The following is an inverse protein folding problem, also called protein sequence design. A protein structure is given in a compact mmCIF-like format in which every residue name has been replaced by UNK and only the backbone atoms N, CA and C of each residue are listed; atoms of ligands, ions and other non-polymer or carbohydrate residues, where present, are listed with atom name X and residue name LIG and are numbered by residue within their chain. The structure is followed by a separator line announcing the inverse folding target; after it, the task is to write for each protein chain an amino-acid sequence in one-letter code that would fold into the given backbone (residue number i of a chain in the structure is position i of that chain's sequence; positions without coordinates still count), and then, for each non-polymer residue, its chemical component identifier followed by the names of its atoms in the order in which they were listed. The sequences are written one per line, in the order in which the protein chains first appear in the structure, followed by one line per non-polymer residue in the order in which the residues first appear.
data_IF_560213237323
#
_entry.id   IF_560213237323
#
_cell.length_a   1.000
_cell.length_b   1.000
_cell.length_c   1.000
_cell.angle_alpha   90.00
_cell.angle_beta   90.00
_cell.angle_gamma   90.00
#
_symmetry.space_group_name_H-M   'P 1'
#
loop_
_entity.id
_entity.type
_entity.pdbx_description
1 polymer ?
#
# COMPACT_ATOMS: atom_id res chain seq x y z
N UNK A 1 -8.44 -8.53 -15.22
CA UNK A 1 -7.77 -10.07 -14.62
C UNK A 1 -7.08 -10.93 -15.48
N UNK A 2 -6.82 -11.20 -16.31
CA UNK A 2 -6.11 -12.31 -16.83
C UNK A 2 -4.10 -11.32 -16.48
N UNK A 3 -4.14 -10.61 -17.28
CA UNK A 3 -2.85 -9.39 -17.18
C UNK A 3 -2.09 -9.18 -16.00
N UNK A 4 -3.33 -9.20 -14.74
CA UNK A 4 -3.17 -8.86 -13.49
C UNK A 4 -2.50 -9.84 -12.58
N UNK A 5 -3.18 -11.13 -12.75
CA UNK A 5 -2.82 -12.49 -12.19
C UNK A 5 -1.22 -12.75 -12.80
N UNK A 6 -1.37 -12.58 -14.16
CA UNK A 6 0.30 -12.68 -14.71
C UNK A 6 1.03 -11.97 -14.34
N UNK A 7 1.08 -10.75 -13.91
CA UNK A 7 1.80 -9.94 -12.92
C UNK A 7 2.05 -10.22 -12.02
N UNK A 8 1.04 -10.55 -11.23
CA UNK A 8 1.19 -10.83 -9.65
C UNK A 8 2.27 -12.56 -9.57
N UNK A 9 1.61 -13.33 -10.65
CA UNK A 9 2.34 -14.75 -10.31
C UNK A 9 3.94 -14.49 -11.18
N UNK A 10 4.07 -13.40 -11.78
CA UNK A 10 5.62 -13.28 -12.33
C UNK A 10 6.25 -12.34 -11.05
N UNK A 11 5.80 -11.51 -10.56
CA UNK A 11 6.17 -11.01 -9.53
C UNK A 11 6.64 -12.22 -8.38
N UNK A 12 6.08 -12.59 -7.74
CA UNK A 12 5.76 -13.87 -7.32
C UNK A 12 6.73 -15.24 -7.44
N UNK A 13 7.08 -15.09 -8.88
CA UNK A 13 8.23 -16.03 -9.42
C UNK A 13 9.23 -15.87 -9.49
N UNK A 14 9.45 -14.45 -9.99
CA UNK A 14 10.90 -14.08 -9.84
C UNK A 14 11.27 -13.79 -8.51
N UNK A 15 10.61 -13.25 -7.10
CA UNK A 15 11.20 -13.11 -5.96
C UNK A 15 10.83 -14.73 -5.52
N UNK A 16 10.40 -15.64 -5.68
CA UNK A 16 10.75 -16.78 -6.07
C UNK A 16 12.40 -17.48 -6.05
N UNK A 17 12.33 -17.09 -7.56
CA UNK A 17 13.88 -17.48 -8.12
C UNK A 17 15.02 -16.74 -7.14
N UNK A 18 14.87 -15.49 -7.23
CA UNK A 18 16.19 -14.65 -6.45
C UNK A 18 15.85 -15.47 -4.91
N UNK A 19 14.73 -15.73 -4.13
CA UNK A 19 15.45 -16.23 -3.20
C UNK A 19 15.66 -17.63 -3.04
N UNK A 20 14.96 -18.50 -4.06
CA UNK A 20 15.86 -19.93 -4.78
C UNK A 20 17.43 -19.62 -4.74
N UNK A 21 17.62 -18.90 -5.49
CA UNK A 21 19.31 -18.45 -5.79
C UNK A 21 19.71 -17.52 -4.48
N UNK A 22 18.83 -17.21 -3.69
CA UNK A 22 19.25 -16.50 -1.69
C UNK A 22 19.61 -17.65 -1.47
N UNK A 23 19.23 -19.46 -1.68
CA UNK A 23 19.05 -20.35 -0.29
C UNK A 23 19.94 -21.38 -0.74
N UNK A 24 20.51 -21.30 -2.07
CA UNK A 24 21.63 -22.44 -2.69
C UNK A 24 22.93 -21.46 -1.75
N UNK A 25 23.12 -21.98 -0.81
CA UNK A 25 24.63 -22.10 -0.19
C UNK A 25 26.14 -21.75 -0.87
N UNK A 26 25.88 -23.12 -1.89
CA UNK A 26 26.68 -22.80 -3.06
C UNK A 26 26.89 -21.64 -4.08
N UNK A 27 25.97 -20.78 -4.05
CA UNK A 27 26.02 -19.72 -4.82
C UNK A 27 25.70 -18.12 -3.79
N UNK A 28 25.38 -18.50 -2.87
CA UNK A 28 25.63 -17.12 -2.12
C UNK A 28 27.01 -17.03 -1.16
N UNK A 29 27.09 -18.31 -0.31
CA UNK A 29 28.71 -17.90 0.33
C UNK A 29 29.91 -17.60 -0.67
N UNK A 30 30.04 -18.30 -1.80
CA UNK A 30 31.10 -17.61 -2.87
C UNK A 30 30.76 -16.20 -3.37
N UNK A 31 29.48 -15.54 -3.14
CA UNK A 31 29.09 -14.59 -3.24
C UNK A 31 29.71 -13.51 -2.33
N UNK A 32 29.27 -13.76 -1.20
CA UNK A 32 29.30 -12.93 -0.25
C UNK A 32 30.20 -13.19 0.61
N UNK A 33 31.41 -14.14 0.16
CA UNK A 33 32.83 -14.35 0.75
C UNK A 33 33.67 -13.99 -0.67
N UNK A 34 33.20 -13.26 -1.72
CA UNK A 34 33.83 -12.57 -2.82
C UNK A 34 33.80 -11.23 -1.83
N UNK A 35 32.49 -10.37 -1.30
CA UNK A 35 32.45 -9.38 -0.61
C UNK A 35 33.08 -9.28 0.65
N UNK A 36 33.93 -10.57 1.18
CA UNK A 36 34.55 -10.79 2.20
C UNK A 36 33.70 -10.71 3.15
N UNK A 37 32.45 -11.06 3.18
CA UNK A 37 31.09 -11.43 4.67
C UNK A 37 31.45 -12.72 5.16
N UNK A 38 31.18 -12.80 6.08
CA UNK A 38 31.43 -14.13 6.67
C UNK A 38 30.09 -14.61 7.05
N UNK A 39 29.41 -15.57 6.69
CA UNK A 39 28.18 -15.88 6.96
C UNK A 39 27.90 -16.86 8.39
N UNK A 40 29.27 -16.48 8.49
CA UNK A 40 28.90 -17.74 10.42
C UNK A 40 29.70 -17.00 11.47
N UNK A 41 29.41 -15.57 11.14
CA UNK A 41 30.33 -14.94 12.01
C UNK A 41 29.14 -14.70 13.04
N UNK A 42 29.46 -14.20 14.31
CA UNK A 42 28.64 -13.44 15.20
C UNK A 42 28.16 -12.29 15.22
N UNK A 43 29.18 -11.91 14.23
CA UNK A 43 28.77 -10.00 14.22
C UNK A 43 27.75 -10.35 12.70
N UNK A 44 27.07 -11.33 12.31
CA UNK A 44 26.20 -11.47 11.14
C UNK A 44 25.38 -11.87 11.76
N UNK A 45 25.31 -12.69 12.85
CA UNK A 45 24.38 -13.18 13.30
C UNK A 45 23.46 -11.95 14.01
N UNK A 46 24.09 -10.91 15.17
CA UNK A 46 23.89 -10.08 16.04
C UNK A 46 23.28 -9.14 14.81
N UNK A 47 23.96 -8.67 13.79
CA UNK A 47 23.15 -7.85 12.46
C UNK A 47 22.03 -8.30 12.04
N UNK A 48 21.51 -9.89 11.59
CA UNK A 48 20.37 -10.32 11.57
C UNK A 48 19.38 -10.03 12.89
N UNK A 49 19.80 -10.62 14.18
CA UNK A 49 18.91 -10.14 14.99
C UNK A 49 18.35 -8.60 15.20
N UNK A 50 19.07 -7.68 14.77
CA UNK A 50 19.08 -6.32 14.85
C UNK A 50 17.70 -6.23 13.69
N UNK A 51 18.12 -6.76 12.57
CA UNK A 51 17.25 -6.42 11.14
C UNK A 51 15.58 -7.20 12.15
N UNK A 52 15.47 -8.28 12.38
CA UNK A 52 14.65 -8.51 13.00
C UNK A 52 13.60 -7.76 14.00
N UNK A 53 14.35 -6.84 14.85
CA UNK A 53 14.03 -6.39 15.79
C UNK A 53 13.68 -5.03 15.54
N UNK A 54 13.68 -4.82 13.99
CA UNK A 54 13.77 -3.66 13.70
C UNK A 54 12.47 -3.42 13.00
N UNK A 55 12.43 -4.89 12.35
CA UNK A 55 10.98 -5.40 11.61
C UNK A 55 9.92 -5.44 12.57
N UNK A 56 9.95 -5.63 13.95
CA UNK A 56 8.90 -6.10 14.62
C UNK A 56 9.03 -4.52 15.38
N UNK A 57 9.94 -3.90 15.95
CA UNK A 57 9.75 -2.96 16.74
C UNK A 57 9.38 -1.52 15.90
N UNK A 58 9.91 -1.22 14.47
CA UNK A 58 9.54 -0.04 13.81
C UNK A 58 7.66 -0.21 13.48
N UNK A 59 7.51 -0.76 12.96
CA UNK A 59 5.99 -0.96 12.66
C UNK A 59 5.18 -0.82 14.37
N UNK A 60 5.43 -1.35 15.30
CA UNK A 60 5.11 -0.78 16.54
C UNK A 60 4.91 0.36 17.13
N UNK A 61 6.74 1.16 16.82
CA UNK A 61 6.86 2.50 17.26
C UNK A 61 6.18 3.36 16.34
N UNK A 62 5.88 3.17 15.29
CA UNK A 62 4.79 3.34 14.02
C UNK A 62 3.66 3.59 14.57
N UNK A 63 3.01 2.47 14.90
CA UNK A 63 1.67 2.37 14.94
C UNK A 63 1.39 2.98 16.59
N UNK A 64 2.17 3.19 17.62
CA UNK A 64 2.16 3.98 18.62
C UNK A 64 2.25 5.48 18.43
N UNK A 65 2.86 6.15 17.31
CA UNK A 65 3.28 7.08 17.12
C UNK A 65 2.04 7.73 15.80
N UNK A 66 1.37 7.02 15.21
CA UNK A 66 0.04 7.24 14.70
C UNK A 66 -1.14 7.32 15.09
N UNK A 67 -1.26 6.64 16.44
CA UNK A 67 -2.30 7.09 17.30
C UNK A 67 -1.97 8.03 17.80
N UNK A 68 -1.02 9.04 17.76
CA UNK A 68 -0.56 10.07 18.87
C UNK A 68 -0.67 10.89 17.71
N UNK A 69 -0.30 11.16 16.26
CA UNK A 69 -0.36 12.24 15.71
C UNK A 69 -1.44 11.83 14.62
N UNK A 70 -2.75 11.03 15.34
CA UNK A 70 -4.07 11.87 14.75
C UNK A 70 -4.58 12.85 14.69
N UNK A 71 -4.14 13.73 14.24
CA UNK A 71 -4.46 15.38 14.13
C UNK A 71 -3.89 15.96 13.12
N UNK A 72 -2.82 16.01 12.84
CA UNK A 72 -2.02 16.68 11.79
C UNK A 72 -1.99 16.97 10.51
N UNK A 73 -2.93 16.29 9.82
CA UNK A 73 -2.89 16.12 8.11
C UNK A 73 -3.25 17.15 7.59
N UNK A 74 -2.40 17.96 7.06
CA UNK A 74 -3.30 19.28 6.17
C UNK A 74 -3.26 18.66 4.55
N UNK A 75 -4.41 19.36 3.92
CA UNK A 75 -4.29 18.70 2.60
C UNK A 75 -3.29 19.72 1.50
N UNK A 76 -2.43 18.62 0.91
CA UNK A 76 -1.18 20.02 -0.15
C UNK A 76 -2.15 20.03 -1.51
N UNK A 77 -1.96 21.13 -1.66
CA UNK A 77 -1.77 21.63 -3.62
C UNK A 77 -1.08 21.15 -4.13
N UNK A 78 -0.66 20.62 -5.40
CA UNK A 78 -0.09 20.06 -6.43
C UNK A 78 0.19 21.74 -7.16
N UNK A 79 1.59 21.61 -8.03
CA UNK A 79 1.73 22.84 -8.99
C UNK A 79 0.38 23.24 -10.25
N UNK A 80 -0.59 21.78 -10.18
CA UNK A 80 -1.58 21.99 -10.91
C UNK A 80 -3.22 22.54 -10.79
N UNK A 81 -2.78 23.14 -9.45
CA UNK A 81 -4.54 23.75 -8.33
C UNK A 81 -5.07 22.25 -7.66
N UNK A 82 -4.86 21.22 -8.28
CA UNK A 82 -5.22 20.43 -7.78
C UNK A 82 -5.26 20.20 -6.06
N UNK A 83 -5.87 19.69 -5.32
CA UNK A 83 -6.27 19.57 -4.10
C UNK A 83 -5.49 17.72 -4.03
N UNK A 84 -4.90 17.49 -3.21
CA UNK A 84 -4.22 15.74 -3.19
C UNK A 84 -4.81 15.60 -1.46
N UNK A 85 -5.57 14.60 -1.61
CA UNK A 85 -5.73 13.94 -0.17
C UNK A 85 -4.57 12.92 -0.46
N UNK A 86 -4.23 12.46 0.68
CA UNK A 86 -3.37 11.34 0.91
C UNK A 86 -3.73 10.30 2.34
N UNK A 87 -3.62 9.46 2.12
CA UNK A 87 -3.63 8.96 3.83
C UNK A 87 -3.05 9.52 5.21
N UNK A 88 -3.69 9.45 5.96
CA UNK A 88 -3.32 10.33 7.48
C UNK A 88 -1.58 9.93 7.44
N UNK A 89 -1.22 10.90 7.54
CA UNK A 89 0.47 10.67 7.83
C UNK A 89 0.88 9.31 8.54
N UNK A 90 -0.18 8.98 9.48
CA UNK A 90 0.20 7.69 10.17
C UNK A 90 -0.27 6.37 9.78
N UNK A 91 -1.36 6.37 8.93
CA UNK A 91 -1.59 4.91 8.11
C UNK A 91 -0.37 5.01 6.99
N UNK A 92 0.46 6.05 6.68
CA UNK A 92 1.19 5.99 5.66
C UNK A 92 2.40 5.38 5.90
N UNK A 93 2.83 5.84 7.03
CA UNK A 93 3.93 5.23 7.52
C UNK A 93 3.73 3.99 8.52
N UNK A 94 2.65 3.44 9.43
CA UNK A 94 2.59 2.35 9.84
C UNK A 94 2.39 1.01 9.20
N UNK A 95 1.13 1.42 7.75
CA UNK A 95 1.01 0.22 7.29
C UNK A 95 2.25 -0.46 6.44
N UNK A 96 2.93 0.81 5.29
CA UNK A 96 4.21 -0.05 4.68
C UNK A 96 5.39 -0.79 5.58
N UNK A 97 5.55 0.27 6.53
CA UNK A 97 6.28 -0.23 7.71
C UNK A 97 6.15 -1.75 8.17
N UNK A 98 4.79 -2.02 8.54
CA UNK A 98 4.44 -3.35 9.39
C UNK A 98 4.00 -4.12 7.75
N UNK A 99 3.86 -3.95 6.53
CA UNK A 99 4.07 -4.83 5.17
C UNK A 99 5.31 -5.43 5.04
N UNK A 100 6.03 -4.25 5.38
CA UNK A 100 7.75 -4.30 5.44
C UNK A 100 7.89 -5.97 5.98
N UNK A 101 7.42 -5.09 7.80
CA UNK A 101 7.48 -6.27 7.99
C UNK A 101 7.18 -7.83 8.28
N UNK A 102 6.30 -7.50 8.16
CA UNK A 102 5.24 -9.33 7.64
C UNK A 102 6.38 -9.54 6.42
N UNK A 103 6.67 -9.16 5.45
CA UNK A 103 7.26 -9.90 3.97
C UNK A 103 8.44 -10.02 4.51
N UNK A 104 9.46 -9.60 5.20
CA UNK A 104 10.55 -10.27 6.12
C UNK A 104 10.47 -11.50 6.87
N UNK A 105 9.18 -11.19 7.45
CA UNK A 105 8.89 -12.84 8.38
C UNK A 105 8.59 -13.79 7.33
N UNK A 106 7.70 -13.41 6.75
CA UNK A 106 7.47 -14.75 5.71
C UNK A 106 8.52 -15.35 4.82
N UNK A 107 9.58 -13.86 4.33
CA UNK A 107 10.98 -14.44 3.36
C UNK A 107 11.69 -15.40 4.15
N UNK A 108 12.01 -15.32 5.95
CA UNK A 108 12.89 -15.36 6.49
C UNK A 108 11.93 -17.01 7.16
N UNK A 109 11.01 -16.49 7.81
CA UNK A 109 9.99 -18.18 8.22
C UNK A 109 9.98 -19.03 7.15
N UNK A 110 10.07 -18.76 5.93
CA UNK A 110 10.28 -19.93 4.98
C UNK A 110 11.37 -21.02 5.05
N UNK A 111 12.32 -20.15 5.73
CA UNK A 111 13.83 -20.91 5.84
C UNK A 111 13.77 -22.58 6.79
N UNK A 112 12.46 -22.28 7.71
CA UNK A 112 12.14 -23.82 8.87
C UNK A 112 11.27 -24.18 8.39
N UNK A 113 10.51 -23.91 6.94
CA UNK A 113 9.92 -24.88 6.37
C UNK A 113 10.25 -25.93 5.40
N UNK A 114 9.72 -27.05 5.68
CA UNK A 114 10.60 -28.64 4.82
C UNK A 114 9.88 -28.34 3.79
N UNK A 115 10.42 -28.55 2.20
CA UNK A 115 9.31 -28.61 1.37
C UNK A 115 9.25 -27.27 0.25
N UNK A 116 9.64 -27.39 -0.49
CA UNK A 116 10.26 -26.00 -2.01
C UNK A 116 8.43 -25.65 -2.02
N UNK A 117 7.65 -26.50 -2.13
CA UNK A 117 6.40 -25.74 -2.75
C UNK A 117 5.63 -25.24 -1.62
N UNK A 118 5.79 -25.63 -0.04
CA UNK A 118 5.29 -25.18 1.26
C UNK A 118 6.31 -24.15 1.14
N UNK A 119 7.96 -23.29 1.07
CA UNK A 119 8.86 -22.37 1.37
C UNK A 119 8.12 -21.25 -0.48
N UNK A 120 7.30 -21.79 -1.35
CA UNK A 120 7.17 -20.93 -2.28
C UNK A 120 5.49 -20.20 -2.03
N UNK A 121 5.02 -20.78 -1.25
CA UNK A 121 3.67 -20.67 -0.97
C UNK A 121 3.91 -19.30 0.22
N UNK A 122 4.88 -19.74 1.30
CA UNK A 122 4.82 -18.64 2.34
C UNK A 122 5.43 -17.66 1.50
N UNK A 123 6.46 -17.45 0.87
CA UNK A 123 7.18 -16.56 0.31
C UNK A 123 6.06 -15.60 -1.00
N UNK A 124 5.45 -15.88 -1.49
CA UNK A 124 4.35 -15.65 -2.20
C UNK A 124 3.24 -14.44 -1.21
N UNK A 125 2.92 -14.88 0.22
CA UNK A 125 2.29 -13.66 1.04
C UNK A 125 3.55 -12.94 1.52
N UNK A 126 4.86 -12.89 1.29
CA UNK A 126 6.14 -11.76 1.80
C UNK A 126 5.86 -10.75 0.10
N UNK A 127 5.63 -11.32 -1.21
CA UNK A 127 5.50 -10.71 -2.03
C UNK A 127 4.45 -9.62 -1.77
N UNK A 128 2.97 -10.65 -1.48
CA UNK A 128 1.69 -9.41 -1.53
C UNK A 128 1.97 -8.48 -0.45
N UNK A 129 2.41 -8.42 0.87
CA UNK A 129 2.81 -7.99 1.65
C UNK A 129 3.24 -6.24 0.99
N UNK A 130 4.69 -6.72 0.50
CA UNK A 130 5.05 -5.67 -0.17
C UNK A 130 4.58 -5.01 -1.17
N UNK A 131 3.72 -5.98 -2.17
CA UNK A 131 2.84 -5.31 -2.74
C UNK A 131 1.18 -3.94 -2.21
N UNK A 132 0.82 -4.68 -0.87
CA UNK A 132 -0.07 -3.66 -0.47
C UNK A 132 0.93 -2.62 0.33
N UNK A 133 2.25 -2.97 0.95
CA UNK A 133 2.81 -1.73 1.15
C UNK A 133 3.02 -0.77 0.60
N UNK A 134 3.85 -0.90 -0.95
CA UNK A 134 3.23 0.03 -2.10
C UNK A 134 1.99 0.95 -2.53
N UNK A 135 1.06 -0.35 -2.66
CA UNK A 135 -0.24 0.51 -2.59
C UNK A 135 -0.69 1.62 -1.70
N UNK A 136 -0.48 1.64 -0.55
CA UNK A 136 -0.64 2.49 0.43
C UNK A 136 -0.29 3.36 0.36
N UNK A 137 1.42 3.64 -0.13
CA UNK A 137 2.10 4.59 -0.37
C UNK A 137 2.02 5.50 -1.49
N UNK A 138 1.49 4.56 -2.66
CA UNK A 138 1.05 5.07 -3.96
C UNK A 138 -0.20 5.89 -4.13
N UNK A 139 -1.39 5.83 -3.01
CA UNK A 139 -2.74 6.10 -2.71
C UNK A 139 -2.57 7.23 -2.62
N UNK A 140 -3.53 7.99 -3.26
CA UNK A 140 -3.53 9.18 -3.67
C UNK A 140 -4.52 10.01 -4.16
N UNK A 141 -5.78 10.46 -3.90
CA UNK A 141 -6.73 11.11 -4.84
C UNK A 141 -6.83 12.66 -4.86
N UNK A 142 -7.19 13.19 -6.05
CA UNK A 142 -6.84 14.29 -6.38
C UNK A 142 -7.64 14.79 -6.51
N UNK A 143 -8.59 16.30 -6.41
CA UNK A 143 -9.08 16.69 -7.36
C UNK A 143 -9.28 18.50 -7.24
N UNK A 144 -10.14 19.01 -7.86
CA UNK A 144 -10.48 20.44 -7.91
C UNK A 144 -12.07 20.81 -7.94
N UNK A 145 -12.27 22.02 -8.40
CA UNK A 145 -13.28 22.54 -9.02
C UNK A 145 -14.68 21.59 -10.27
N UNK A 146 -13.99 20.83 -10.42
CA UNK A 146 -14.35 20.32 -12.02
C UNK A 146 -14.10 18.83 -12.17
N UNK A 147 -13.56 17.95 -11.67
CA UNK A 147 -12.67 16.92 -11.70
C UNK A 147 -12.33 16.28 -10.28
N UNK A 148 -12.67 14.79 -10.38
CA UNK A 148 -12.58 13.83 -9.35
C UNK A 148 -11.27 13.21 -10.10
N UNK A 149 -9.78 13.43 -9.20
CA UNK A 149 -8.92 12.20 -10.24
C UNK A 149 -9.10 10.65 -8.89
N UNK A 150 -9.42 9.65 -9.13
CA UNK A 150 -9.10 8.50 -8.08
C UNK A 150 -8.29 7.17 -8.38
N UNK A 151 -7.71 6.83 -7.93
CA UNK A 151 -6.77 5.52 -8.39
C UNK A 151 -7.84 4.54 -8.36
N UNK A 152 -7.52 3.58 -9.80
CA UNK A 152 -7.87 2.32 -10.08
C UNK A 152 -7.36 1.11 -8.88
N UNK A 153 -8.57 -0.41 -9.04
CA UNK A 153 -7.13 -1.09 -8.13
C UNK A 153 -5.23 -1.02 -8.47
N UNK A 154 -5.26 -0.77 -9.50
CA UNK A 154 -3.89 -1.03 -9.69
C UNK A 154 -3.34 0.33 -10.00
N UNK A 155 -3.84 1.23 -9.13
CA UNK A 155 -3.05 2.92 -8.49
C UNK A 155 -2.60 3.39 -9.66
N UNK A 156 -3.87 3.32 -11.00
CA UNK A 156 -3.73 4.30 -12.21
C UNK A 156 -5.20 5.14 -11.75
N UNK A 157 -4.14 6.21 -12.00
CA UNK A 157 -5.50 7.52 -11.66
C UNK A 157 -6.54 7.46 -12.84
N UNK A 158 -7.96 7.87 -12.32
CA UNK A 158 -8.58 7.90 -13.47
C UNK A 158 -9.92 9.06 -13.04
N UNK A 159 -10.38 9.99 -14.13
CA UNK A 159 -10.45 10.94 -14.13
C UNK A 159 -12.08 11.19 -14.22
N UNK A 160 -12.90 12.03 -12.96
CA UNK A 160 -14.55 11.25 -13.23
C UNK A 160 -14.30 13.47 -13.38
N UNK A 161 -15.80 14.01 -13.91
CA UNK A 161 -16.14 15.05 -13.85
C UNK A 161 -17.52 14.73 -12.69
N UNK A 162 -17.15 16.17 -12.26
CA UNK A 162 -18.52 16.23 -10.56
C UNK A 162 -19.51 16.17 -11.76
N UNK A 163 -19.99 16.93 -12.86
CA UNK A 163 -21.05 16.67 -13.60
C UNK A 163 -21.80 15.66 -13.63
N UNK A 164 -21.20 14.62 -13.71
CA UNK A 164 -21.51 13.30 -13.60
C UNK A 164 -22.16 12.55 -12.46
N UNK A 165 -21.80 13.18 -11.47
CA UNK A 165 -22.02 12.38 -9.58
C UNK A 165 -23.74 12.73 -9.53
N UNK A 166 -23.85 11.41 -9.53
CA UNK A 166 -25.34 11.25 -9.31
C UNK A 166 -25.50 11.05 -7.69
N UNK A 167 -25.14 10.22 -7.23
CA UNK A 167 -24.85 9.68 -5.60
C UNK A 167 -23.76 9.53 -4.96
N UNK A 168 -24.20 9.84 -3.74
CA UNK A 168 -22.43 9.56 -2.33
C UNK A 168 -23.74 8.95 -0.93
N UNK A 169 -22.98 7.71 -1.06
CA UNK A 169 -23.59 6.70 0.09
C UNK A 169 -22.59 6.29 0.83
N UNK A 170 -23.15 6.76 2.15
CA UNK A 170 -21.90 6.37 3.22
C UNK A 170 -22.33 4.63 3.54
N UNK A 171 -20.47 3.94 3.68
CA UNK A 171 -21.02 2.69 3.85
C UNK A 171 -19.93 2.83 4.83
N UNK A 172 -21.05 2.24 6.24
CA UNK A 172 -20.45 2.65 7.64
C UNK A 172 -19.53 1.73 8.22
N UNK A 173 -19.76 0.06 7.80
CA UNK A 173 -19.41 -0.94 7.82
C UNK A 173 -17.91 -1.21 7.23
N UNK A 174 -17.86 -0.58 5.97
CA UNK A 174 -16.12 -0.35 5.40
C UNK A 174 -15.76 0.75 5.93
N UNK A 175 -16.22 1.70 6.67
CA UNK A 175 -15.77 3.13 6.48
C UNK A 175 -15.49 3.98 5.69
N UNK A 176 -16.39 3.63 4.25
CA UNK A 176 -16.00 3.96 3.29
C UNK A 176 -17.24 5.03 2.51
N UNK A 177 -17.21 5.99 1.49
CA UNK A 177 -18.02 6.79 0.98
C UNK A 177 -17.49 5.90 -0.42
N UNK A 178 -19.31 5.67 -0.93
CA UNK A 178 -19.19 5.24 -2.36
C UNK A 178 -19.81 6.68 -3.46
N UNK A 179 -19.17 7.02 -4.18
CA UNK A 179 -19.42 8.00 -5.07
C UNK A 179 -19.95 7.04 -6.51
N UNK A 180 -21.26 7.72 -7.06
CA UNK A 180 -21.71 7.49 -8.29
C UNK A 180 -21.70 8.02 -9.24
N UNK A 181 -21.34 7.57 -10.54
CA UNK A 181 -21.67 8.69 -11.72
C UNK A 181 -22.38 7.93 -12.32
N UNK A 182 -22.97 8.80 -13.34
CA UNK A 182 -24.06 9.04 -14.51
C UNK A 182 -23.45 7.77 -15.53
N UNK A 183 -22.46 7.45 -15.65
CA UNK A 183 -21.50 6.67 -16.38
C UNK A 183 -21.89 5.39 -15.42
N UNK A 184 -22.46 4.53 -14.50
CA UNK A 184 -22.26 3.86 -14.32
C UNK A 184 -20.96 3.80 -13.27
N UNK A 185 -20.00 4.37 -13.52
CA UNK A 185 -18.61 4.07 -12.70
C UNK A 185 -18.69 4.72 -10.89
N UNK A 186 -18.21 4.09 -9.82
CA UNK A 186 -17.82 4.02 -8.95
C UNK A 186 -16.72 4.16 -8.16
N UNK A 187 -16.30 5.36 -7.27
CA UNK A 187 -15.26 5.75 -6.67
C UNK A 187 -15.91 5.62 -4.95
N UNK A 188 -14.90 4.53 -4.50
CA UNK A 188 -14.26 4.29 -2.78
C UNK A 188 -14.10 5.20 -2.72
N UNK A 189 -13.81 5.79 -1.50
CA UNK A 189 -13.15 6.81 -0.66
C UNK A 189 -12.98 6.76 0.74
N UNK A 190 -11.96 5.95 1.49
CA UNK A 190 -11.92 6.02 2.70
C UNK A 190 -11.97 6.82 3.72
N UNK A 191 -12.49 6.97 4.93
CA UNK A 191 -12.77 8.00 5.85
C UNK A 191 -11.06 8.64 6.27
N UNK A 192 -10.20 7.28 6.27
CA UNK A 192 -8.93 7.47 6.60
C UNK A 192 -7.67 8.32 5.23
N UNK A 193 -8.60 9.37 4.46
CA UNK A 193 -7.91 10.05 3.72
C UNK A 193 -7.89 11.49 4.24
N UNK A 194 -6.40 12.27 4.66
CA UNK A 194 -6.45 13.63 5.17
C UNK A 194 -7.44 14.68 4.20
N UNK A 195 -8.12 15.36 4.81
CA UNK A 195 -9.15 16.22 4.48
C UNK A 195 -10.37 15.58 3.33
N UNK A 196 -10.80 14.13 4.09
CA UNK A 196 -11.44 13.73 3.18
C UNK A 196 -13.10 14.62 2.89
N UNK A 197 -13.20 15.27 4.66
CA UNK A 197 -14.71 15.91 4.64
C UNK A 197 -14.54 17.25 3.77
N UNK A 198 -13.30 17.59 3.35
CA UNK A 198 -13.57 18.69 2.28
C UNK A 198 -14.00 18.17 0.92
N UNK A 199 -13.74 16.82 0.54
CA UNK A 199 -14.23 16.50 -0.92
C UNK A 199 -15.12 16.25 -0.56
N UNK A 200 -15.71 15.32 0.22
CA UNK A 200 -17.06 15.12 0.54
C UNK A 200 -18.16 16.49 0.52
N UNK A 201 -17.85 17.90 1.31
CA UNK A 201 -18.64 18.61 1.09
C UNK A 201 -18.91 19.04 -0.23
N UNK A 202 -17.33 19.20 -0.86
CA UNK A 202 -17.41 19.85 -2.68
C UNK A 202 -18.71 18.68 -3.31
N UNK A 203 -18.69 17.70 -3.12
CA UNK A 203 -19.16 16.54 -3.52
C UNK A 203 -20.85 16.71 -3.29
N UNK A 204 -21.18 17.23 -2.08
CA UNK A 204 -22.39 17.06 -2.07
C UNK A 204 -22.89 18.60 -2.73
N UNK A 205 -22.54 19.59 -2.48
CA UNK A 205 -22.75 20.60 -3.02
C UNK A 205 -22.71 20.86 -4.45
N UNK A 206 -22.02 19.81 -5.10
CA UNK A 206 -21.93 19.45 -6.70
C UNK A 206 -22.96 18.52 -7.21
N UNK A 207 -23.37 17.78 -6.09
CA UNK A 207 -24.35 16.83 -6.67
C UNK A 207 -26.14 17.27 -6.01
N UNK A 208 -26.06 18.63 -5.43
CA UNK A 208 -27.38 19.43 -5.07
C UNK A 208 -27.49 20.32 -6.53
N UNK A 209 -26.48 20.89 -6.78
CA UNK A 209 -26.63 21.64 -7.75
C UNK A 209 -26.73 21.18 -9.47
N UNK A 210 -26.33 19.42 -9.68
CA UNK A 210 -26.79 18.53 -10.37
C UNK A 210 -27.94 18.65 -10.46
N UNK A 211 -28.51 18.37 -9.37
CA UNK A 211 -30.11 17.75 -9.06
C UNK A 211 -31.55 18.77 -9.62
N UNK A 212 -30.47 19.92 -9.19
CA UNK A 212 -30.97 21.48 -9.75
C UNK A 212 -31.27 21.83 -11.31
N UNK A 213 -30.32 20.90 -11.81
CA UNK A 213 -30.09 20.95 -13.24
C UNK A 213 -30.76 20.44 -14.18
N UNK A 214 -30.81 19.18 -13.54
CA UNK A 214 -31.77 18.05 -13.85
C UNK A 214 -33.35 18.19 -14.16
#
# INVERSE_FOLDING_TARGET
MKRVLVLVLFLALVACALVAAGKNRDVIDPFLRTYGINPESEWFEQAMRFVFTIVIGAPLAALLWTLMAMGQNRTDKDIHGYTILRLKTGMRVTLPLLSLGLAVLMFYGSGEIDGVVAQIFVQSFGVLFLWAGWVVLSARIKFDGMTLMAPNIFTRMISHDWADLQEIRTLRDSREYLLVFRDGRKVKISFFYSGVDQLIWLANQKRQANARAA
#
